data_IF_741074937949
#
_entry.id   IF_741074937949
#
_cell.length_a   1.000
_cell.length_b   1.000
_cell.length_c   1.000
_cell.angle_alpha   90.00
_cell.angle_beta   90.00
_cell.angle_gamma   90.00
#
_symmetry.space_group_name_H-M   'P 1'
#
loop_
_entity.id
_entity.type
_entity.pdbx_description
1 polymer ?
#
# COMPACT_ATOMS: atom_id res chain seq x y z
N UNK A 1 17.75 -9.88 -1.98
CA UNK A 1 17.17 -9.88 -0.30
C UNK A 1 17.46 -10.46 0.58
N UNK A 2 18.86 -10.13 1.01
CA UNK A 2 19.45 -11.02 2.06
C UNK A 2 18.12 -11.31 3.21
N UNK A 3 17.49 -12.66 2.84
CA UNK A 3 16.86 -13.20 4.47
C UNK A 3 17.60 -13.12 5.70
N UNK A 4 17.75 -12.20 6.25
CA UNK A 4 18.09 -12.92 8.08
C UNK A 4 18.02 -13.98 8.31
N UNK A 5 19.18 -15.19 8.52
CA UNK A 5 18.74 -16.23 8.41
C UNK A 5 18.46 -16.41 10.00
N UNK A 6 17.10 -16.12 10.55
CA UNK A 6 16.97 -16.88 11.55
C UNK A 6 16.92 -17.81 11.67
N UNK A 7 17.13 -18.73 12.91
CA UNK A 7 17.55 -19.79 13.45
C UNK A 7 16.53 -20.74 12.94
N UNK A 8 16.80 -22.18 12.00
CA UNK A 8 15.13 -22.24 11.26
C UNK A 8 13.66 -22.58 12.64
N UNK A 9 14.34 -23.10 13.81
CA UNK A 9 13.45 -23.09 14.66
C UNK A 9 12.44 -21.67 14.46
N UNK A 10 12.55 -20.82 14.54
CA UNK A 10 12.24 -19.22 14.51
C UNK A 10 11.69 -18.78 13.37
N UNK A 11 11.57 -19.30 11.93
CA UNK A 11 11.67 -18.69 10.79
C UNK A 11 10.31 -18.70 10.83
N UNK A 12 9.43 -16.97 10.72
CA UNK A 12 8.01 -17.15 11.04
C UNK A 12 7.35 -18.36 9.99
N UNK A 13 6.82 -18.88 9.93
CA UNK A 13 5.63 -20.17 9.15
C UNK A 13 5.12 -18.97 8.00
N UNK A 14 5.24 -18.71 7.14
CA UNK A 14 4.59 -17.58 6.00
C UNK A 14 3.45 -17.99 6.33
N UNK A 15 2.47 -17.21 6.67
CA UNK A 15 0.80 -16.81 7.11
C UNK A 15 0.40 -16.34 5.57
N UNK A 16 -0.24 -17.83 4.97
CA UNK A 16 -0.64 -17.70 3.49
C UNK A 16 -2.18 -16.41 4.24
N UNK A 17 -2.24 -16.26 5.23
CA UNK A 17 -3.54 -15.27 5.61
C UNK A 17 -3.24 -13.23 5.22
N UNK A 18 -3.81 -13.20 4.46
CA UNK A 18 -4.01 -11.89 4.09
C UNK A 18 -4.37 -10.87 5.53
N UNK A 19 -4.49 -9.40 5.26
CA UNK A 19 -4.69 -8.49 6.33
C UNK A 19 -6.41 -8.52 6.29
N UNK A 20 -6.94 -9.23 5.31
CA UNK A 20 -8.84 -9.12 5.67
C UNK A 20 -8.67 -10.20 6.36
N UNK A 21 -8.29 -11.22 5.82
CA UNK A 21 -8.26 -12.99 6.76
C UNK A 21 -7.66 -12.39 8.45
N UNK A 22 -7.03 -11.41 8.87
CA UNK A 22 -7.17 -11.48 10.24
C UNK A 22 -8.03 -10.07 10.59
N UNK A 23 -8.02 -9.65 9.96
CA UNK A 23 -9.23 -8.50 10.77
C UNK A 23 -10.34 -9.29 10.61
N UNK A 24 -10.66 -10.69 10.44
CA UNK A 24 -11.89 -11.17 10.61
C UNK A 24 -11.85 -12.65 11.60
N UNK A 25 -10.67 -12.41 12.35
CA UNK A 25 -10.43 -13.66 13.03
C UNK A 25 -10.12 -12.52 14.99
N UNK A 26 -10.51 -13.09 15.55
CA UNK A 26 -9.93 -13.32 17.52
C UNK A 26 -8.62 -13.96 17.54
N UNK A 27 -7.56 -14.64 17.15
CA UNK A 27 -6.29 -14.38 17.14
C UNK A 27 -5.15 -13.84 17.22
N UNK A 28 -5.57 -12.40 16.74
CA UNK A 28 -4.19 -11.26 16.98
C UNK A 28 -4.85 -10.20 18.26
N UNK A 29 -3.70 -10.25 18.76
CA UNK A 29 -4.27 -9.13 20.01
C UNK A 29 -3.45 -7.83 20.29
N UNK A 30 -2.23 -7.61 19.15
CA UNK A 30 -1.65 -6.56 18.90
C UNK A 30 -1.34 -6.28 17.60
N UNK A 31 -1.05 -5.02 17.50
CA UNK A 31 -0.57 -4.89 16.01
C UNK A 31 0.38 -3.58 16.13
N UNK A 32 1.31 -3.65 14.72
CA UNK A 32 2.51 -2.92 15.06
C UNK A 32 2.48 -2.29 13.34
N UNK A 33 2.37 -1.51 12.73
CA UNK A 33 2.36 -0.75 11.62
C UNK A 33 3.52 0.22 11.21
N UNK A 34 4.56 0.05 10.31
CA UNK A 34 5.31 0.85 9.93
C UNK A 34 4.93 1.32 8.30
N UNK A 35 4.52 2.75 8.86
CA UNK A 35 4.27 3.93 7.09
C UNK A 35 3.50 2.89 6.68
N UNK A 36 1.91 1.99 7.58
CA UNK A 36 1.34 1.59 6.72
C UNK A 36 0.30 2.32 7.46
N UNK A 37 -0.61 2.78 6.88
CA UNK A 37 -1.89 3.11 6.78
C UNK A 37 -3.17 2.77 6.95
N UNK A 38 -3.92 1.96 7.34
CA UNK A 38 -4.72 0.98 7.40
C UNK A 38 -6.43 1.99 6.78
N UNK A 39 -6.33 3.18 7.41
CA UNK A 39 -7.30 4.08 7.12
C UNK A 39 -7.84 4.71 5.97
N UNK A 40 -6.51 4.73 5.21
CA UNK A 40 -6.62 4.90 3.57
C UNK A 40 -6.28 3.76 2.45
N UNK A 41 -6.33 2.20 2.92
CA UNK A 41 -5.94 1.36 2.13
C UNK A 41 -6.92 -0.02 2.35
N UNK A 42 -7.98 0.27 3.78
CA UNK A 42 -8.57 -0.85 4.41
C UNK A 42 -10.29 -0.74 3.44
N UNK A 43 -10.13 -1.50 2.92
CA UNK A 43 -11.90 -1.59 2.28
C UNK A 43 -12.80 -1.89 3.16
N UNK A 44 -13.96 -1.24 2.93
CA UNK A 44 -15.27 -1.21 4.54
C UNK A 44 -14.97 -1.02 5.97
N UNK A 45 -14.27 0.29 6.01
CA UNK A 45 -13.43 0.56 7.09
C UNK A 45 -14.18 0.33 8.35
N UNK A 46 -15.45 0.51 8.53
CA UNK A 46 -16.06 -0.07 9.83
C UNK A 46 -15.56 -1.17 10.39
N UNK A 47 -15.45 -2.54 9.46
CA UNK A 47 -15.09 -3.88 9.82
C UNK A 47 -13.38 -4.20 10.42
N UNK A 48 -12.69 -2.78 9.79
CA UNK A 48 -11.21 -2.77 10.31
C UNK A 48 -10.90 -2.00 11.70
N UNK A 49 -11.78 -1.10 11.85
CA UNK A 49 -11.75 -0.11 13.01
C UNK A 49 -12.55 -1.10 14.37
N UNK A 50 -13.57 -1.95 13.90
CA UNK A 50 -13.78 -3.09 15.04
C UNK A 50 -13.06 -4.32 15.13
N UNK A 51 -12.00 -4.44 14.64
CA UNK A 51 -10.58 -5.20 14.51
C UNK A 51 -9.61 -4.44 15.25
N UNK A 52 -9.48 -3.14 14.78
CA UNK A 52 -8.37 -2.43 16.00
C UNK A 52 -9.09 -2.13 17.13
N UNK A 53 -10.47 -1.65 17.65
CA UNK A 53 -10.84 -2.24 18.76
C UNK A 53 -11.03 -3.07 19.60
N UNK A 54 -10.73 -4.01 18.76
CA UNK A 54 -10.63 -5.56 19.64
C UNK A 54 -9.41 -5.63 19.83
N UNK A 55 -8.27 -4.64 19.75
CA UNK A 55 -7.01 -5.30 20.02
C UNK A 55 -6.58 -4.81 21.75
N UNK A 56 -5.88 -5.72 21.86
CA UNK A 56 -5.25 -5.06 23.32
C UNK A 56 -4.19 -4.16 23.19
N UNK A 57 -3.23 -3.73 22.23
CA UNK A 57 -2.29 -2.52 21.66
C UNK A 57 -2.02 -2.33 20.24
N UNK A 58 -1.94 -1.36 20.03
CA UNK A 58 -1.94 -0.90 18.67
C UNK A 58 -0.88 0.32 18.33
N UNK A 59 0.14 0.01 17.58
CA UNK A 59 1.37 0.78 17.59
C UNK A 59 1.39 0.92 16.23
N UNK A 60 2.04 2.75 16.24
CA UNK A 60 2.25 2.85 14.79
C UNK A 60 3.36 3.32 14.48
N UNK A 61 4.12 3.08 13.92
CA UNK A 61 5.64 3.95 13.40
C UNK A 61 5.44 5.08 11.86
N UNK A 62 5.43 5.90 11.96
CA UNK A 62 5.30 6.96 10.69
C UNK A 62 6.20 8.00 10.91
N UNK A 63 6.44 8.56 10.04
CA UNK A 63 6.49 9.82 9.45
C UNK A 63 5.94 11.36 9.70
N UNK A 64 4.81 10.70 9.55
CA UNK A 64 3.46 11.37 9.80
C UNK A 64 2.46 11.27 10.51
N UNK A 65 1.68 12.70 11.04
CA UNK A 65 0.49 12.51 11.81
C UNK A 65 -0.45 12.24 10.92
N UNK A 66 -0.91 11.13 10.73
CA UNK A 66 -2.03 10.52 9.71
C UNK A 66 -3.16 9.75 10.30
N UNK A 67 -4.11 9.50 9.83
CA UNK A 67 -5.51 9.11 10.08
C UNK A 67 -5.48 8.13 11.05
N UNK A 68 -4.76 7.59 10.77
CA UNK A 68 -4.35 5.93 12.09
C UNK A 68 -4.45 6.64 13.06
N UNK A 69 -3.63 7.56 13.29
CA UNK A 69 -3.40 8.33 14.82
C UNK A 69 -4.69 7.84 15.67
N UNK A 70 -5.53 8.15 15.41
CA UNK A 70 -6.71 8.28 16.25
C UNK A 70 -6.93 6.96 16.75
N UNK A 71 -6.45 5.99 16.12
CA UNK A 71 -6.86 4.35 16.33
C UNK A 71 -5.48 3.91 17.43
N UNK A 72 -4.40 4.29 17.21
CA UNK A 72 -3.44 3.47 18.24
C UNK A 72 -3.25 4.07 19.98
N UNK A 73 -2.57 3.10 20.48
CA UNK A 73 -2.10 3.35 21.67
C UNK A 73 -1.24 4.41 21.93
N UNK A 74 0.07 3.76 21.02
CA UNK A 74 1.21 4.53 20.78
C UNK A 74 1.45 4.79 19.39
N UNK A 75 2.25 6.06 19.08
CA UNK A 75 2.96 6.51 18.05
C UNK A 75 4.58 6.93 18.08
N UNK A 76 5.17 6.07 17.26
CA UNK A 76 6.89 5.95 17.64
C UNK A 76 6.97 6.99 16.03
N UNK A 77 7.91 8.16 16.53
CA UNK A 77 8.77 8.92 15.52
C UNK A 77 9.32 8.43 14.44
N UNK A 78 9.17 8.09 13.11
CA UNK A 78 10.32 7.58 12.19
C UNK A 78 11.28 8.89 11.76
N UNK A 79 12.30 8.11 11.24
CA UNK A 79 13.22 9.17 10.75
C UNK A 79 12.84 9.48 8.95
N UNK A 80 12.85 10.50 8.58
CA UNK A 80 12.90 10.20 7.11
C UNK A 80 13.96 10.10 6.34
N UNK A 81 14.13 9.57 5.29
CA UNK A 81 15.71 8.90 4.73
C UNK A 81 16.81 9.92 4.44
N UNK A 82 16.55 11.37 4.98
CA UNK A 82 17.40 11.88 4.98
C UNK A 82 18.10 12.40 6.58
N UNK A 83 17.47 11.63 6.88
CA UNK A 83 17.72 11.82 8.44
C UNK A 83 18.33 10.88 9.09
N UNK A 84 18.77 9.22 8.36
CA UNK A 84 18.92 8.57 8.76
C UNK A 84 20.25 7.64 7.76
N UNK A 85 21.67 6.96 7.99
CA UNK A 85 21.94 6.38 7.47
C UNK A 85 22.52 4.96 7.52
N UNK A 86 21.09 4.17 8.30
CA UNK A 86 21.16 2.63 8.05
C UNK A 86 20.63 1.91 7.16
N UNK A 87 20.13 2.61 6.38
CA UNK A 87 19.45 1.61 4.93
C UNK A 87 20.16 2.00 3.48
N UNK A 88 20.30 0.52 3.56
CA UNK A 88 20.87 0.29 1.49
C UNK A 88 20.09 -0.89 1.09
N UNK A 89 19.74 -0.62 -0.36
CA UNK A 89 18.97 -1.34 -0.84
C UNK A 89 19.22 -1.07 -2.51
N UNK A 90 18.66 -1.97 -2.90
CA UNK A 90 18.30 -1.79 -4.98
C UNK A 90 17.15 -0.93 -4.68
N UNK A 91 17.13 -0.16 -5.71
CA UNK A 91 15.55 0.76 -5.90
C UNK A 91 15.28 -0.17 -6.87
N UNK A 92 13.95 -0.49 -6.45
CA UNK A 92 13.08 -1.69 -7.49
C UNK A 92 12.88 -0.55 -8.45
N UNK A 93 13.41 -1.04 -9.77
CA UNK A 93 13.22 -0.12 -11.15
C UNK A 93 14.41 1.00 -11.36
N UNK A 94 15.51 1.21 -10.51
CA UNK A 94 16.75 2.18 -10.61
C UNK A 94 17.52 1.52 -11.49
N UNK A 95 17.57 1.20 -12.93
CA UNK A 95 18.30 0.73 -13.39
C UNK A 95 19.59 -0.12 -13.26
N UNK A 96 19.36 -1.26 -12.74
CA UNK A 96 20.42 -2.01 -11.75
C UNK A 96 21.68 -1.34 -11.19
N UNK A 97 20.71 -0.68 -10.12
CA UNK A 97 22.24 0.00 -9.05
C UNK A 97 21.70 -0.62 -7.89
N UNK A 98 22.99 -0.78 -6.65
CA UNK A 98 22.49 -0.71 -4.99
C UNK A 98 22.94 0.87 -4.54
N UNK A 99 21.96 1.47 -3.83
CA UNK A 99 22.08 2.77 -3.36
C UNK A 99 22.52 2.73 -1.46
N UNK A 100 23.48 3.48 -1.38
CA UNK A 100 23.11 4.13 0.29
C UNK A 100 22.66 4.98 0.39
N UNK A 101 21.94 5.38 1.38
CA UNK A 101 20.82 6.20 1.54
C UNK A 101 22.15 7.04 2.84
N UNK A 102 22.27 8.35 2.31
CA UNK A 102 23.05 9.24 3.33
C UNK A 102 22.09 9.66 4.08
N UNK A 103 23.22 9.98 5.72
CA UNK A 103 22.30 11.15 6.09
C UNK A 103 22.84 12.74 5.81
N UNK A 104 21.76 13.65 6.02
CA UNK A 104 22.00 15.04 5.19
C UNK A 104 21.57 15.65 6.59
N UNK A 105 20.69 15.98 7.50
CA UNK A 105 20.02 15.94 8.49
C UNK A 105 20.17 15.49 9.58
N UNK A 106 20.09 16.18 10.65
CA UNK A 106 19.89 15.46 12.10
C UNK A 106 18.60 15.58 12.17
N UNK A 107 18.39 14.12 12.75
CA UNK A 107 16.85 13.58 13.27
C UNK A 107 15.45 14.91 13.85
N UNK A 108 14.73 14.67 13.24
CA UNK A 108 14.25 15.80 13.82
C UNK A 108 13.01 15.58 15.20
N UNK A 109 13.16 16.09 16.37
CA UNK A 109 12.23 16.13 17.24
C UNK A 109 13.41 14.08 18.41
N UNK A 110 12.70 13.46 18.92
CA UNK A 110 12.97 11.93 19.14
C UNK A 110 12.65 10.95 18.30
N UNK A 111 12.64 11.13 16.78
CA UNK A 111 12.33 10.55 15.75
C UNK A 111 14.06 9.70 15.71
N UNK A 112 13.60 8.40 15.30
CA UNK A 112 14.55 7.10 14.86
C UNK A 112 13.72 6.46 13.94
N UNK A 113 15.61 6.05 13.04
CA UNK A 113 15.08 5.20 11.83
C UNK A 113 14.07 3.50 11.70
N UNK A 114 13.56 3.24 11.37
CA UNK A 114 12.82 2.06 11.49
C UNK A 114 13.97 0.67 12.17
N UNK A 115 15.29 1.14 11.69
CA UNK A 115 16.08 -0.27 12.27
C UNK A 115 16.18 0.13 13.72
N UNK A 116 16.52 0.84 14.10
CA UNK A 116 16.67 1.39 15.49
C UNK A 116 15.27 1.11 16.55
N UNK A 117 14.43 1.64 15.93
CA UNK A 117 12.89 1.32 16.40
C UNK A 117 12.87 -0.31 16.25
N UNK A 118 13.03 -0.88 15.52
CA UNK A 118 12.96 -2.78 15.70
C UNK A 118 13.81 -3.11 16.53
N UNK A 119 15.18 -2.50 16.41
CA UNK A 119 16.21 -3.05 17.68
C UNK A 119 15.96 -2.63 18.86
N UNK A 120 15.43 -1.81 19.39
CA UNK A 120 14.93 -1.08 20.54
C UNK A 120 13.33 -1.91 21.03
N UNK A 121 12.83 -2.44 20.50
CA UNK A 121 11.49 -3.46 20.46
C UNK A 121 12.41 -5.10 20.39
N UNK A 122 13.11 -5.69 19.80
CA UNK A 122 13.98 -6.75 19.95
C UNK A 122 14.73 -6.35 21.42
N UNK A 123 15.38 -5.46 21.86
CA UNK A 123 15.92 -5.50 22.98
C UNK A 123 14.74 -5.76 24.14
N UNK A 124 13.92 -5.26 24.29
CA UNK A 124 12.99 -5.21 25.41
C UNK A 124 11.84 -6.37 25.20
N UNK A 125 11.98 -7.00 24.19
CA UNK A 125 11.28 -8.51 24.14
C UNK A 125 12.52 -9.65 24.28
N UNK A 126 13.97 -9.39 24.89
CA UNK A 126 15.20 -10.19 25.12
C UNK A 126 15.83 -10.48 23.44
N UNK A 127 15.87 -10.32 22.51
CA UNK A 127 15.75 -10.94 21.70
C UNK A 127 16.69 -9.44 20.43
N UNK A 128 17.33 -8.53 21.70
CA UNK A 128 18.33 -7.84 21.25
C UNK A 128 19.36 -8.32 20.25
N UNK A 129 20.32 -9.59 20.79
CA UNK A 129 21.39 -10.24 20.04
C UNK A 129 20.72 -10.96 19.16
N UNK A 130 19.75 -10.88 18.21
CA UNK A 130 19.70 -11.22 16.98
C UNK A 130 19.48 -10.24 15.86
N UNK A 131 20.06 -8.66 16.57
CA UNK A 131 20.15 -7.66 15.54
C UNK A 131 21.26 -7.27 15.53
N UNK A 132 21.92 -6.76 14.86
CA UNK A 132 23.41 -5.93 14.18
C UNK A 132 23.23 -4.60 15.41
N UNK A 133 24.99 -4.55 15.67
CA UNK A 133 25.37 -3.59 16.95
C UNK A 133 24.68 -2.17 16.40
N UNK A 134 24.72 -2.13 15.17
CA UNK A 134 24.37 -0.45 15.01
C UNK A 134 23.93 -0.59 13.31
N UNK A 135 23.94 0.70 12.71
CA UNK A 135 23.31 0.95 11.45
C UNK A 135 24.30 0.54 10.42
N UNK A 136 25.78 0.51 10.74
CA UNK A 136 26.37 0.24 9.40
C UNK A 136 26.39 -1.17 9.39
N UNK A 137 26.73 -1.93 10.55
CA UNK A 137 26.62 -3.34 10.82
C UNK A 137 25.24 -3.94 9.90
N UNK A 138 24.14 -2.90 10.21
CA UNK A 138 22.89 -3.42 9.38
C UNK A 138 23.03 -3.66 7.99
N UNK A 139 23.69 -2.51 7.19
CA UNK A 139 23.81 -2.53 6.19
C UNK A 139 25.00 -3.28 5.61
N UNK A 140 25.73 -3.85 6.05
CA UNK A 140 26.92 -5.21 6.25
C UNK A 140 26.42 -6.00 5.86
N UNK A 141 25.08 -6.09 6.77
CA UNK A 141 24.67 -7.90 6.50
C UNK A 141 23.53 -7.78 5.71
N UNK A 142 23.02 -6.81 5.15
CA UNK A 142 22.14 -6.43 4.06
C UNK A 142 22.84 -7.05 2.65
N UNK A 143 24.02 -6.37 2.87
CA UNK A 143 24.68 -6.69 1.61
C UNK A 143 25.73 -7.70 1.37
N UNK A 144 25.62 -8.31 2.57
CA UNK A 144 26.06 -10.02 2.73
C UNK A 144 24.84 -10.88 2.01
N UNK A 145 25.01 -11.19 0.96
CA UNK A 145 24.64 -11.92 -0.28
C UNK A 145 25.57 -12.57 -1.24
N UNK A 146 24.79 -14.08 -1.55
CA UNK A 146 25.47 -14.60 -2.59
C UNK A 146 25.07 -14.88 -4.00
N UNK A 147 24.58 -13.37 -4.19
CA UNK A 147 23.90 -12.91 -5.63
C UNK A 147 24.97 -12.60 -6.64
N UNK A 148 24.96 -13.00 -7.64
CA UNK A 148 26.13 -13.08 -8.12
C UNK A 148 25.98 -11.49 -8.67
N UNK A 149 25.13 -11.00 -8.90
CA UNK A 149 24.70 -9.46 -9.94
C UNK A 149 25.07 -8.62 -8.17
N UNK A 150 25.59 -9.10 -7.27
CA UNK A 150 26.35 -8.28 -6.11
C UNK A 150 27.32 -8.49 -5.63
N UNK A 151 28.06 -8.87 -6.79
CA UNK A 151 29.41 -9.19 -6.60
C UNK A 151 30.33 -7.94 -6.56
N UNK A 152 31.13 -7.87 -5.32
CA UNK A 152 32.29 -6.90 -5.33
C UNK A 152 31.30 -5.58 -4.99
N UNK A 153 30.31 -5.25 -4.46
CA UNK A 153 29.47 -4.67 -3.90
C UNK A 153 29.32 -4.39 -2.53
N UNK A 154 29.96 -4.01 -1.52
CA UNK A 154 30.34 -3.52 -0.12
C UNK A 154 30.20 -1.87 0.29
N UNK A 155 29.58 -1.90 1.57
CA UNK A 155 29.71 -0.75 2.14
C UNK A 155 30.92 -0.09 1.67
N UNK A 156 32.28 -0.71 2.10
CA UNK A 156 33.59 -0.01 1.67
C UNK A 156 33.03 0.93 -0.16
N UNK A 157 32.76 -0.11 -0.92
CA UNK A 157 32.56 0.14 -2.39
C UNK A 157 31.53 1.28 -2.42
N UNK A 158 30.01 1.22 -1.93
CA UNK A 158 29.63 2.20 -1.84
C UNK A 158 29.62 3.57 -1.25
N UNK A 159 30.74 3.58 -0.56
CA UNK A 159 31.04 4.82 0.26
C UNK A 159 32.16 5.22 -0.67
N UNK A 160 32.75 5.01 -1.79
CA UNK A 160 33.95 5.13 -2.54
C UNK A 160 33.34 5.71 -3.85
N UNK A 161 32.14 5.38 -3.97
CA UNK A 161 31.36 5.57 -5.27
C UNK A 161 30.19 6.54 -5.46
N UNK A 162 30.22 7.24 -4.09
CA UNK A 162 29.06 8.65 -3.74
C UNK A 162 28.34 7.76 -3.27
N UNK A 163 28.19 6.36 -2.67
CA UNK A 163 26.30 6.14 -2.17
C UNK A 163 26.09 4.75 -3.57
N UNK A 164 26.41 4.90 -4.49
CA UNK A 164 25.84 4.11 -5.84
C UNK A 164 26.83 3.05 -5.98
N UNK A 165 26.57 1.84 -6.41
CA UNK A 165 27.26 0.90 -6.70
C UNK A 165 25.97 0.46 -8.22
N UNK A 166 26.69 0.26 -9.24
CA UNK A 166 26.37 -0.86 -10.49
C UNK A 166 26.39 -2.21 -10.52
N UNK A 167 25.24 -2.87 -9.96
CA UNK A 167 24.61 -4.40 -10.24
C UNK A 167 25.60 -4.90 -11.56
N UNK A 168 26.30 -6.23 -11.19
CA UNK A 168 26.66 -7.12 -12.16
C UNK A 168 25.79 -7.19 -12.93
N UNK A 169 25.15 -6.96 -13.53
CA UNK A 169 24.27 -7.40 -14.47
C UNK A 169 24.74 -8.00 -16.10
N UNK A 170 24.66 -9.23 -16.39
CA UNK A 170 24.68 -9.61 -17.65
C UNK A 170 23.68 -9.05 -18.71
N UNK A 171 23.10 -8.16 -18.43
CA UNK A 171 21.92 -7.50 -19.58
C UNK A 171 22.85 -6.60 -20.69
N UNK A 172 22.51 -7.74 -21.44
CA UNK A 172 23.44 -6.96 -22.69
C UNK A 172 22.13 -5.52 -22.94
N UNK A 173 22.16 -4.70 -23.27
CA UNK A 173 21.88 -3.31 -23.27
C UNK A 173 20.73 -3.15 -24.17
N UNK A 174 20.51 -4.70 -24.62
CA UNK A 174 19.58 -4.70 -25.56
C UNK A 174 18.28 -5.06 -24.82
N UNK A 175 17.72 -4.17 -24.72
CA UNK A 175 16.13 -4.41 -24.16
C UNK A 175 15.26 -4.48 -25.43
N UNK A 176 15.10 -5.79 -25.78
CA UNK A 176 14.25 -6.44 -26.89
C UNK A 176 15.03 -7.03 -27.63
N UNK A 177 15.93 -7.78 -27.37
CA UNK A 177 16.75 -8.92 -27.96
C UNK A 177 16.13 -10.11 -26.91
N UNK A 178 15.62 -11.19 -27.69
CA UNK A 178 15.15 -12.21 -26.96
C UNK A 178 16.25 -12.99 -27.04
N UNK A 179 17.26 -12.60 -26.45
CA UNK A 179 18.61 -13.44 -26.20
C UNK A 179 18.84 -14.25 -24.97
N UNK A 180 18.55 -15.46 -24.67
CA UNK A 180 18.71 -16.10 -23.03
C UNK A 180 17.70 -16.28 -21.87
N UNK A 181 16.75 -15.08 -22.06
CA UNK A 181 16.12 -14.60 -20.60
C UNK A 181 15.29 -16.16 -20.65
N UNK A 182 15.96 -16.45 -19.23
CA UNK A 182 15.17 -17.74 -18.28
C UNK A 182 13.84 -17.12 -17.50
N UNK A 183 12.90 -17.85 -17.80
CA UNK A 183 12.18 -17.17 -16.72
C UNK A 183 11.86 -18.48 -15.80
N UNK A 184 11.63 -17.88 -14.31
CA UNK A 184 11.71 -18.65 -12.95
C UNK A 184 10.08 -19.72 -12.84
N UNK A 185 9.81 -20.03 -14.19
CA UNK A 185 8.92 -20.84 -14.39
C UNK A 185 9.03 -22.54 -14.81
N UNK A 186 7.93 -23.54 -14.60
CA UNK A 186 8.60 -24.95 -15.00
C UNK A 186 9.20 -25.21 -16.22
N UNK A 187 8.80 -24.45 -17.03
CA UNK A 187 9.39 -24.16 -18.81
C UNK A 187 10.42 -23.58 -19.04
N UNK A 188 11.18 -22.52 -17.82
CA UNK A 188 11.63 -21.44 -18.39
C UNK A 188 11.83 -20.65 -19.31
N UNK A 189 10.25 -20.53 -19.79
CA UNK A 189 9.78 -19.96 -20.63
C UNK A 189 8.68 -18.96 -20.21
N UNK A 190 7.93 -18.02 -20.83
CA UNK A 190 6.98 -16.84 -20.43
C UNK A 190 6.07 -18.36 -20.99
N UNK A 191 5.02 -18.25 -19.55
CA UNK A 191 3.91 -19.08 -19.97
C UNK A 191 2.39 -18.64 -20.20
N UNK A 192 1.58 -18.32 -21.24
CA UNK A 192 0.68 -18.04 -21.56
C UNK A 192 -0.46 -19.02 -20.63
N UNK A 193 -0.33 -20.07 -20.58
CA UNK A 193 -1.04 -20.82 -19.81
C UNK A 193 -0.10 -21.21 -18.71
N UNK A 194 -1.79 -20.72 -17.54
CA UNK A 194 -0.60 -20.72 -15.53
C UNK A 194 -1.59 -22.01 -15.19
N UNK A 195 -0.95 -23.07 -14.91
CA UNK A 195 -1.43 -24.54 -14.34
C UNK A 195 -1.83 -24.12 -13.48
N UNK A 196 -1.23 -23.44 -11.93
CA UNK A 196 -1.93 -23.38 -11.24
C UNK A 196 -3.28 -22.41 -11.04
N UNK A 197 -3.74 -21.69 -12.10
CA UNK A 197 -4.86 -21.31 -12.28
C UNK A 197 -6.19 -22.02 -12.99
N UNK A 198 -5.65 -23.26 -13.13
CA UNK A 198 -6.27 -24.35 -14.09
C UNK A 198 -7.34 -24.39 -13.01
N UNK A 199 -7.53 -24.76 -11.51
CA UNK A 199 -9.20 -25.03 -10.66
C UNK A 199 -9.65 -23.88 -10.67
N UNK A 200 -9.72 -22.65 -10.96
CA UNK A 200 -10.28 -21.30 -11.00
C UNK A 200 -10.86 -21.21 -12.61
N UNK A 201 -10.57 -22.03 -13.50
CA UNK A 201 -11.19 -22.28 -15.47
C UNK A 201 -10.33 -20.33 -15.83
N UNK A 202 -9.21 -20.36 -15.21
CA UNK A 202 -8.29 -19.14 -15.22
C UNK A 202 -6.87 -19.25 -15.80
N UNK A 203 -6.50 -20.67 -15.89
CA UNK A 203 -5.29 -21.22 -16.72
C UNK A 203 -5.03 -20.38 -17.80
N UNK A 204 -5.91 -20.00 -18.57
CA UNK A 204 -5.95 -19.06 -19.75
C UNK A 204 -6.44 -17.65 -19.05
N UNK A 205 -5.95 -16.48 -19.32
CA UNK A 205 -6.58 -15.13 -18.73
C UNK A 205 -7.94 -15.24 -19.48
N UNK A 206 -8.94 -14.99 -19.08
CA UNK A 206 -10.40 -14.78 -19.39
C UNK A 206 -10.75 -13.97 -18.55
N UNK A 207 -11.91 -13.10 -19.60
CA UNK A 207 -12.99 -12.25 -18.97
C UNK A 207 -13.78 -12.74 -17.57
N UNK A 208 -13.84 -12.08 -16.37
CA UNK A 208 -15.00 -12.31 -15.43
C UNK A 208 -15.32 -11.24 -15.10
N UNK A 209 -16.95 -11.55 -14.96
CA UNK A 209 -18.25 -10.50 -14.72
C UNK A 209 -17.49 -9.84 -13.46
N UNK A 210 -17.32 -8.51 -12.66
CA UNK A 210 -17.30 -8.30 -11.83
C UNK A 210 -18.24 -8.64 -10.49
N UNK A 211 -17.91 -8.78 -9.55
CA UNK A 211 -18.76 -9.06 -8.62
C UNK A 211 -19.67 -8.28 -7.80
N UNK A 212 -19.51 -6.80 -8.01
CA UNK A 212 -20.78 -5.83 -7.54
C UNK A 212 -21.32 -5.14 -8.93
N UNK A 213 -20.35 -4.45 -9.60
CA UNK A 213 -20.34 -3.22 -10.17
C UNK A 213 -20.90 -3.79 -11.87
N UNK A 214 -21.83 -4.67 -11.75
CA UNK A 214 -22.29 -5.08 -13.05
C UNK A 214 -23.74 -4.44 -13.58
N UNK A 215 -24.07 -5.08 -14.48
CA UNK A 215 -25.39 -3.91 -15.07
C UNK A 215 -26.40 -4.51 -14.42
N UNK A 216 -26.73 -5.72 -14.11
CA UNK A 216 -28.13 -6.71 -13.60
C UNK A 216 -27.56 -6.88 -12.17
N UNK A 217 -26.93 -6.12 -11.33
CA UNK A 217 -26.94 -6.41 -10.16
C UNK A 217 -28.30 -5.49 -9.34
N UNK A 218 -28.67 -6.04 -8.48
CA UNK A 218 -30.14 -5.51 -8.13
C UNK A 218 -30.00 -4.52 -7.16
N UNK A 219 -28.43 -4.03 -6.61
CA UNK A 219 -27.85 -3.33 -5.74
C UNK A 219 -27.93 -1.55 -6.66
N UNK A 220 -28.04 -2.07 -7.67
CA UNK A 220 -27.83 -0.55 -8.98
C UNK A 220 -29.04 0.14 -8.64
N UNK A 221 -30.41 -0.66 -8.41
CA UNK A 221 -31.63 0.28 -7.98
C UNK A 221 -31.51 1.42 -7.32
N UNK A 222 -30.76 0.34 -6.17
CA UNK A 222 -29.89 1.64 -4.38
C UNK A 222 -29.07 2.57 -4.83
N UNK A 223 -27.94 2.07 -5.40
CA UNK A 223 -26.41 2.51 -5.74
C UNK A 223 -25.98 2.31 -7.01
N UNK A 224 -26.61 3.13 -7.77
CA UNK A 224 -26.56 3.28 -9.51
C UNK A 224 -24.75 3.93 -9.96
N UNK A 225 -23.97 3.97 -9.01
CA UNK A 225 -22.99 4.95 -9.62
C UNK A 225 -21.91 3.68 -9.13
N UNK A 226 -21.21 3.43 -9.95
CA UNK A 226 -19.69 2.82 -10.30
C UNK A 226 -18.69 3.68 -9.69
N UNK A 227 -18.19 3.32 -7.77
CA UNK A 227 -17.34 4.20 -7.55
C UNK A 227 -15.97 3.63 -7.83
N UNK A 228 -14.86 4.28 -8.73
CA UNK A 228 -13.47 4.17 -9.07
C UNK A 228 -12.57 5.37 -8.06
N UNK A 229 -11.55 4.31 -8.23
CA UNK A 229 -10.48 5.01 -6.95
C UNK A 229 -9.26 4.84 -8.33
N UNK A 230 -8.30 5.70 -8.17
CA UNK A 230 -7.16 5.98 -8.89
C UNK A 230 -6.36 6.73 -8.05
N UNK A 231 -4.87 6.13 -8.38
CA UNK A 231 -3.47 7.31 -8.45
C UNK A 231 -3.56 8.97 -8.68
N UNK A 232 -3.79 9.69 -7.55
CA UNK A 232 -3.55 11.38 -7.76
C UNK A 232 -2.33 11.26 -8.42
N UNK A 233 -2.09 12.33 -9.80
CA UNK A 233 -1.37 12.80 -10.58
C UNK A 233 -0.52 13.53 -9.85
N UNK A 234 -0.15 13.83 -8.47
CA UNK A 234 0.23 14.60 -7.44
C UNK A 234 0.86 14.00 -6.29
N UNK A 235 0.52 12.46 -5.78
CA UNK A 235 0.78 12.08 -4.68
C UNK A 235 1.15 10.53 -4.78
N UNK A 236 1.47 9.99 -4.29
CA UNK A 236 1.73 8.59 -4.45
C UNK A 236 0.95 7.40 -3.61
N UNK A 237 -0.34 7.04 -3.54
CA UNK A 237 -0.95 6.79 -2.43
C UNK A 237 -1.04 7.49 -1.37
N UNK A 238 -0.79 7.63 -0.08
CA UNK A 238 -1.13 8.58 0.92
C UNK A 238 0.42 9.57 1.19
N UNK A 239 1.49 9.15 0.56
CA UNK A 239 2.78 9.52 0.64
C UNK A 239 2.46 11.00 0.13
N UNK A 240 2.64 12.16 0.87
CA UNK A 240 2.85 14.25 1.01
C UNK A 240 1.62 14.33 1.12
N UNK A 241 0.71 13.36 1.58
CA UNK A 241 -0.59 13.88 2.00
C UNK A 241 -0.62 15.24 3.02
N UNK A 242 0.42 15.31 4.01
CA UNK A 242 0.42 16.12 4.70
C UNK A 242 1.10 17.78 4.25
N UNK A 243 1.92 17.30 2.77
CA UNK A 243 2.47 18.20 2.53
C UNK A 243 1.87 19.72 2.18
N UNK A 244 1.78 20.84 2.92
CA UNK A 244 1.08 21.94 2.60
C UNK A 244 1.18 22.19 1.36
N UNK A 245 1.92 22.11 0.53
CA UNK A 245 2.52 22.72 -1.05
C UNK A 245 1.53 21.67 -1.95
N UNK A 246 1.32 20.61 -1.81
CA UNK A 246 0.45 19.57 -2.34
C UNK A 246 -1.09 20.34 -1.89
N UNK A 247 -1.63 20.09 -0.66
CA UNK A 247 -2.49 20.61 0.05
C UNK A 247 -3.34 22.10 -0.68
N UNK A 248 -2.48 22.54 -1.43
CA UNK A 248 -2.62 24.43 -1.90
C UNK A 248 -3.00 24.26 -3.73
N UNK A 249 -2.52 22.51 -4.58
CA UNK A 249 -2.53 22.38 -5.48
C UNK A 249 -3.97 21.68 -5.97
N UNK A 250 -4.13 20.67 -4.47
CA UNK A 250 -5.14 19.68 -5.01
C UNK A 250 -5.98 19.32 -3.64
N UNK A 251 -7.16 19.94 -3.78
CA UNK A 251 -8.19 19.79 -2.83
C UNK A 251 -8.78 18.63 -3.39
N UNK A 252 -8.63 17.42 -2.06
CA UNK A 252 -9.81 16.34 -2.34
C UNK A 252 -11.35 16.40 -2.96
N UNK A 253 -11.70 16.00 -4.25
CA UNK A 253 -13.21 15.79 -4.76
C UNK A 253 -13.39 14.64 -4.72
N UNK A 254 -14.64 14.36 -5.35
CA UNK A 254 -15.12 12.94 -6.27
C UNK A 254 -15.54 13.91 -6.91
N UNK A 255 -15.48 12.94 -8.26
CA UNK A 255 -15.75 13.43 -9.34
C UNK A 255 -17.29 12.90 -10.04
N UNK A 256 -18.05 13.44 -10.73
CA UNK A 256 -19.06 12.99 -11.23
C UNK A 256 -19.38 13.70 -12.69
N UNK A 257 -20.15 12.79 -13.76
CA UNK A 257 -20.79 13.38 -15.05
C UNK A 257 -21.48 14.54 -14.60
N UNK A 258 -21.91 15.49 -15.37
CA UNK A 258 -23.08 16.72 -15.14
C UNK A 258 -24.54 15.86 -15.52
N UNK A 259 -24.58 14.98 -16.06
CA UNK A 259 -25.93 14.27 -16.13
C UNK A 259 -26.15 13.39 -14.85
N UNK A 260 -25.27 12.86 -14.17
CA UNK A 260 -25.29 12.69 -13.13
C UNK A 260 -25.85 13.22 -11.90
N UNK A 261 -25.15 14.04 -11.98
CA UNK A 261 -24.81 15.39 -10.90
C UNK A 261 -26.46 16.31 -11.26
N UNK A 262 -26.95 16.67 -12.08
CA UNK A 262 -28.17 17.22 -12.56
C UNK A 262 -29.34 16.03 -12.32
N UNK A 263 -29.30 14.82 -12.38
CA UNK A 263 -30.44 14.06 -12.13
C UNK A 263 -30.78 14.07 -10.14
N UNK A 264 -29.14 14.35 -9.92
CA UNK A 264 -29.46 14.22 -8.14
C UNK A 264 -29.52 16.08 -7.89
N UNK A 265 -29.88 16.94 -8.73
CA UNK A 265 -30.39 18.24 -8.58
C UNK A 265 -28.53 18.99 -7.19
N UNK A 266 -27.75 18.50 -8.17
CA UNK A 266 -26.19 18.31 -7.58
C UNK A 266 -25.43 19.87 -8.38
N UNK A 267 -24.67 20.18 -7.69
CA UNK A 267 -24.06 21.40 -8.70
C UNK A 267 -22.18 21.47 -8.50
N UNK A 268 -21.75 21.49 -8.93
CA UNK A 268 -20.35 21.92 -8.90
C UNK A 268 -19.77 22.56 -8.08
N UNK A 269 -18.73 21.87 -6.95
CA UNK A 269 -18.38 22.64 -5.62
C UNK A 269 -19.55 22.62 -4.27
N UNK A 270 -20.68 21.50 -4.60
CA UNK A 270 -21.43 21.34 -3.39
C UNK A 270 -20.59 20.38 -2.45
N UNK A 271 -20.22 20.48 -1.15
CA UNK A 271 -20.26 19.24 0.10
C UNK A 271 -21.59 18.08 -0.35
N UNK A 272 -20.59 16.94 -1.03
CA UNK A 272 -21.85 15.84 -0.58
C UNK A 272 -21.36 14.62 0.44
N UNK A 273 -22.52 13.90 0.53
CA UNK A 273 -22.09 12.85 1.11
C UNK A 273 -22.33 11.37 -0.31
N UNK A 274 -21.12 10.63 0.28
CA UNK A 274 -21.36 9.30 -0.85
C UNK A 274 -21.21 8.42 -0.02
N UNK A 275 -22.44 7.49 -0.34
CA UNK A 275 -22.40 6.58 0.54
C UNK A 275 -23.07 5.01 0.07
N UNK A 276 -23.11 3.98 0.63
CA UNK A 276 -23.78 2.63 0.45
C UNK A 276 -23.87 2.17 1.92
N UNK A 277 -24.05 0.37 1.58
CA UNK A 277 -24.77 -0.21 3.16
C UNK A 277 -23.30 -0.08 4.14
N UNK A 278 -22.26 0.07 3.36
CA UNK A 278 -21.18 -0.26 4.23
C UNK A 278 -20.85 1.17 5.05
N UNK A 279 -21.23 1.96 4.70
CA UNK A 279 -20.90 3.26 5.42
C UNK A 279 -21.20 4.46 4.33
N UNK A 280 -20.24 5.65 5.05
CA UNK A 280 -20.40 7.00 4.35
C UNK A 280 -18.93 7.82 4.35
N UNK A 281 -18.81 8.39 3.59
CA UNK A 281 -17.64 10.03 3.36
C UNK A 281 -18.10 10.78 2.88
N UNK A 282 -17.76 12.20 3.08
CA UNK A 282 -17.94 13.45 2.95
C UNK A 282 -16.98 13.98 1.94
N UNK A 283 -17.24 15.20 0.86
CA UNK A 283 -15.86 15.89 0.09
C UNK A 283 -16.92 16.93 -0.42
N UNK A 284 -16.28 17.21 -1.67
CA UNK A 284 -16.82 18.42 -2.46
C UNK A 284 -17.00 17.54 -3.83
N UNK A 285 -17.78 17.79 -4.52
CA UNK A 285 -17.98 17.23 -5.85
C UNK A 285 -17.56 18.19 -6.71
N UNK A 286 -17.02 17.93 -7.76
CA UNK A 286 -16.14 18.24 -8.99
C UNK A 286 -17.15 17.73 -10.29
N UNK A 287 -17.61 18.68 -11.17
CA UNK A 287 -18.14 18.23 -12.68
C UNK A 287 -16.99 18.12 -13.74
N UNK A 288 -17.16 17.04 -14.17
CA UNK A 288 -16.15 16.50 -15.37
C UNK A 288 -16.83 15.46 -16.50
N UNK A 289 -16.95 16.14 -16.97
CA UNK A 289 -17.60 15.82 -18.50
C UNK A 289 -16.54 14.21 -18.72
N UNK A 290 -15.21 14.26 -18.18
CA UNK A 290 -14.67 12.88 -19.10
C UNK A 290 -14.85 11.43 -18.10
N UNK A 291 -15.78 11.70 -17.29
CA UNK A 291 -15.86 10.59 -16.11
C UNK A 291 -17.25 10.25 -16.91
N UNK A 292 -17.21 8.90 -16.98
CA UNK A 292 -18.73 8.06 -17.64
C UNK A 292 -20.04 8.53 -17.13
N UNK A 293 -20.91 8.64 -17.71
CA UNK A 293 -22.16 8.37 -16.75
C UNK A 293 -22.49 7.35 -16.08
N UNK A 294 -22.97 7.40 -15.02
CA UNK A 294 -23.31 6.16 -14.04
C UNK A 294 -21.87 5.65 -13.86
N UNK A 295 -20.97 6.39 -13.30
CA UNK A 295 -19.67 6.19 -12.56
C UNK A 295 -19.32 7.41 -11.74
N UNK A 296 -18.49 7.44 -10.73
CA UNK A 296 -17.85 8.43 -9.89
C UNK A 296 -16.04 7.83 -9.83
N UNK A 297 -15.60 9.24 -9.87
CA UNK A 297 -14.31 8.66 -9.71
C UNK A 297 -13.83 9.73 -8.36
N UNK A 298 -12.81 9.30 -7.38
CA UNK A 298 -12.19 10.01 -6.89
C UNK A 298 -10.60 9.56 -6.61
N UNK A 299 -9.26 10.23 -6.53
CA UNK A 299 -8.06 10.03 -6.19
C UNK A 299 -8.12 9.36 -4.91
N UNK A 300 -7.56 7.92 -4.86
CA UNK A 300 -7.00 6.93 -3.78
C UNK A 300 -6.43 8.04 -2.24
N UNK A 301 -6.49 7.48 -1.43
CA UNK A 301 -5.26 7.92 -0.44
C UNK A 301 -5.43 8.95 0.40
N UNK A 302 -6.91 9.73 0.24
CA UNK A 302 -6.85 10.72 0.79
C UNK A 302 -7.34 10.69 2.92
N UNK A 303 -6.81 11.70 3.13
CA UNK A 303 -6.32 11.67 4.81
C UNK A 303 -7.90 11.94 5.83
N UNK A 304 -8.37 11.44 6.54
CA UNK A 304 -9.82 11.62 7.13
C UNK A 304 -9.65 13.29 7.43
N UNK A 305 -8.79 13.85 7.56
CA UNK A 305 -8.69 15.46 8.44
C UNK A 305 -9.46 16.56 7.12
N UNK A 306 -8.91 15.71 5.67
CA UNK A 306 -9.30 16.39 4.43
C UNK A 306 -10.51 16.10 3.97
N UNK A 307 -11.70 14.97 4.28
CA UNK A 307 -12.53 14.63 4.41
C UNK A 307 -14.08 14.86 5.21
N UNK A 308 -13.55 15.67 6.45
CA UNK A 308 -14.74 15.73 7.34
C UNK A 308 -14.45 14.98 8.32
N UNK A 309 -13.16 14.89 8.68
CA UNK A 309 -13.24 13.12 9.60
C UNK A 309 -13.33 12.20 9.22
N UNK A 310 -14.09 12.04 7.59
CA UNK A 310 -14.44 10.62 7.20
C UNK A 310 -13.85 9.74 6.67
N UNK A 311 -13.91 8.67 5.90
CA UNK A 311 -13.00 7.85 5.47
C UNK A 311 -13.05 7.12 3.85
N UNK A 312 -12.91 7.60 2.80
CA UNK A 312 -13.53 7.17 1.51
C UNK A 312 -13.31 5.72 1.37
N UNK A 313 -12.74 4.70 2.20
CA UNK A 313 -12.72 3.48 2.14
C UNK A 313 -13.95 3.08 3.17
N UNK A 314 -14.40 3.35 3.84
CA UNK A 314 -15.95 3.31 4.87
C UNK A 314 -17.31 3.01 3.39
N UNK A 315 -17.23 2.87 2.18
CA UNK A 315 -18.01 2.70 1.05
C UNK A 315 -17.50 1.40 0.04
N UNK A 316 -15.87 1.14 0.40
CA UNK A 316 -15.56 -0.03 -0.98
C UNK A 316 -15.97 -1.05 -0.48
N UNK A 317 -15.81 -1.65 -1.64
CA UNK A 317 -16.14 -3.18 -1.62
C UNK A 317 -14.95 -3.81 -1.01
N UNK A 318 -15.35 -4.90 -0.18
CA UNK A 318 -14.17 -5.80 0.90
C UNK A 318 -14.23 -6.99 0.69
N UNK A 319 -15.28 -7.87 -0.60
CA UNK A 319 -15.29 -8.48 -1.14
C UNK A 319 -13.91 -9.33 -1.44
N UNK A 320 -13.67 -10.12 -0.92
CA UNK A 320 -12.21 -11.12 -1.07
C UNK A 320 -12.10 -12.17 -2.22
N UNK A 321 -11.46 -11.85 -3.42
CA UNK A 321 -10.82 -13.02 -4.24
C UNK A 321 -9.98 -14.14 -3.79
N UNK A 322 -10.01 -14.73 -3.74
CA UNK A 322 -9.26 -16.18 -2.96
C UNK A 322 -8.29 -16.54 -3.72
N UNK A 323 -8.34 -16.64 -5.19
CA UNK A 323 -7.43 -16.60 -5.97
C UNK A 323 -6.06 -15.87 -5.60
N UNK A 324 -6.19 -14.76 -5.54
CA UNK A 324 -4.71 -13.93 -5.30
C UNK A 324 -3.78 -15.27 -4.19
N UNK A 325 -4.32 -15.95 -3.36
CA UNK A 325 -3.25 -16.72 -3.03
C UNK A 325 -2.86 -17.96 -3.53
N UNK A 326 -3.00 -17.97 -4.67
CA UNK A 326 -2.34 -19.21 -5.57
C UNK A 326 -1.46 -18.40 -6.69
N UNK A 327 -1.48 -17.02 -6.74
CA UNK A 327 -0.64 -16.04 -7.33
C UNK A 327 0.44 -15.72 -6.67
N UNK A 328 0.14 -15.01 -5.68
CA UNK A 328 1.91 -14.27 -4.96
C UNK A 328 1.46 -13.73 -3.59
N UNK A 329 0.38 -12.60 -3.77
CA UNK A 329 0.06 -11.43 -3.10
C UNK A 329 -0.86 -11.85 -2.05
N UNK A 330 -1.64 -12.89 -2.00
CA UNK A 330 -2.83 -13.34 -0.88
C UNK A 330 -4.38 -12.78 -1.70
N UNK A 331 -4.80 -12.51 -0.67
CA UNK A 331 -6.55 -11.92 -1.39
C UNK A 331 -6.43 -10.78 -2.43
N UNK A 332 -6.98 -10.97 -3.39
CA UNK A 332 -7.30 -9.55 -4.28
C UNK A 332 -8.72 -9.02 -3.69
N UNK A 333 -8.79 -7.55 -3.09
CA UNK A 333 -10.05 -6.71 -3.34
C UNK A 333 -10.35 -5.95 -4.58
N UNK A 334 -11.73 -6.20 -4.87
CA UNK A 334 -11.77 -5.22 -6.15
C UNK A 334 -12.72 -4.01 -5.70
N UNK A 335 -11.62 -2.80 -4.84
CA UNK A 335 -11.80 -1.48 -4.78
C UNK A 335 -12.87 -0.61 -6.11
N UNK A 336 -12.75 -0.74 -7.08
CA UNK A 336 -12.86 -0.28 -8.23
C UNK A 336 -14.55 -1.20 -8.84
N UNK A 337 -14.67 -1.71 -7.79
CA UNK A 337 -15.69 -2.16 -8.52
C UNK A 337 -17.04 -2.25 -7.27
N UNK A 338 -16.80 -1.14 -6.84
CA UNK A 338 -17.61 -0.35 -5.97
C UNK A 338 -18.81 0.32 -6.24
N UNK A 339 -20.46 -0.22 -5.82
CA UNK A 339 -21.40 0.69 -6.01
C UNK A 339 -22.17 1.63 -4.97
N UNK A 340 -22.00 2.85 -5.65
CA UNK A 340 -22.29 4.00 -4.07
C UNK A 340 -23.64 4.68 -5.02
N UNK A 341 -23.93 6.07 -3.96
CA UNK A 341 -25.27 6.68 -4.45
C UNK A 341 -24.56 7.98 -3.72
N UNK A 342 -24.53 9.06 -4.03
CA UNK A 342 -24.45 10.79 -3.99
C UNK A 342 -25.83 11.37 -3.52
N UNK A 343 -25.55 12.30 -2.67
CA UNK A 343 -26.66 13.17 -1.99
C UNK A 343 -25.88 14.63 -1.73
N UNK A 344 -26.50 15.53 -1.53
CA UNK A 344 -25.95 16.74 -0.85
C UNK A 344 -25.55 16.72 0.65
N UNK A 345 -24.69 16.77 1.34
CA UNK A 345 -24.43 16.63 2.27
C UNK A 345 -25.09 17.35 3.50
N UNK A 346 -26.04 16.75 4.65
CA UNK A 346 -27.19 17.47 5.08
C UNK A 346 -28.59 17.28 5.22
N UNK A 347 -28.59 15.96 3.93
CA UNK A 347 -30.38 15.86 3.06
C UNK A 347 -29.74 14.22 3.87
#
# INVERSE_FOLDING_TARGET
MGAWKLPENRKPTPSKKGFYDIVSTDDVHAAMFFGDIPTQKAANWAKTQRWLDSLDFVCLADIYHSSVVDYVDLVLPVCSKFECADSVGGVKNANGYILENQKVLDPLFDSKSDFYIEKGIAEAMGLGGLYPENGEEYARAILTTDDPSCEGITLEALNRENGACKLVLDWDDTVGEEVGMTYATPSTKQEPYYENMLAWGQAFPQWERPNEAYPENPLREKYPLQFSQARSRFRVHSAYSGAKWIQQLFEPHIELNPSDAAARGLVDGDEVEVYNDRGSFRTKLRLNNAVQPESAFMAESTYRQYLDGTLMQSVSNDTMNPRGYDMMFGPIIPYNYTLIEIKKAGE
#
